data_IF_187212360669
#
_entry.id   IF_187212360669
#
_cell.length_a   1.000
_cell.length_b   1.000
_cell.length_c   1.000
_cell.angle_alpha   90.00
_cell.angle_beta   90.00
_cell.angle_gamma   90.00
#
_symmetry.space_group_name_H-M   'P 1'
#
loop_
_entity.id
_entity.type
_entity.pdbx_description
1 polymer ?
#
# COMPACT_ATOMS: atom_id res chain seq x y z
N UNK A 1 -13.35 -3.01 1.61
CA UNK A 1 -11.91 -2.80 1.23
C UNK A 1 -10.91 -2.76 2.41
N UNK A 2 -10.41 -3.39 3.29
CA UNK A 2 -9.92 -3.69 4.74
C UNK A 2 -8.46 -3.07 3.56
N UNK A 3 -7.43 -2.08 4.82
CA UNK A 3 -5.91 -1.79 4.51
C UNK A 3 -4.83 -2.72 3.74
N UNK A 4 -5.10 -4.22 4.58
CA UNK A 4 -4.62 -4.84 4.21
C UNK A 4 -4.89 -5.27 1.95
N UNK A 5 -6.31 -5.80 2.12
CA UNK A 5 -6.75 -5.72 0.81
C UNK A 5 -6.34 -4.83 -0.12
N UNK A 6 -6.51 -3.49 0.40
CA UNK A 6 -5.94 -2.18 -0.12
C UNK A 6 -4.13 -2.20 -0.91
N UNK A 7 -3.55 -2.79 0.62
CA UNK A 7 -1.96 -3.19 -0.09
C UNK A 7 -2.30 -4.73 -0.92
N UNK A 8 -2.44 -5.52 -0.91
CA UNK A 8 -2.67 -6.76 -1.79
C UNK A 8 -2.97 -6.45 -3.36
N UNK A 9 -4.34 -5.33 -3.42
CA UNK A 9 -4.53 -4.63 -4.38
C UNK A 9 -3.49 -3.90 -5.30
N UNK A 10 -2.65 -3.07 -4.56
CA UNK A 10 -1.50 -2.06 -5.13
C UNK A 10 -0.13 -2.86 -5.39
N UNK A 11 -0.02 -4.31 -4.73
CA UNK A 11 1.11 -5.65 -5.27
C UNK A 11 0.72 -6.08 -6.79
N UNK A 12 -0.87 -5.98 -6.10
CA UNK A 12 -1.40 -6.84 -8.13
C UNK A 12 -1.21 -6.23 -8.98
N UNK A 13 -1.33 -4.98 -8.93
CA UNK A 13 -1.92 -3.81 -9.58
C UNK A 13 -0.16 -3.10 -10.09
N UNK A 14 0.82 -3.31 -9.56
CA UNK A 14 2.09 -2.76 -9.48
C UNK A 14 2.83 -3.99 -10.26
N UNK A 15 2.22 -5.09 -10.64
CA UNK A 15 2.26 -6.98 -11.45
C UNK A 15 3.54 -7.86 -10.38
N UNK A 16 3.06 -7.93 -9.02
CA UNK A 16 3.51 -8.49 -8.13
C UNK A 16 4.78 -7.87 -7.15
N UNK A 17 5.42 -8.86 -6.16
CA UNK A 17 5.97 -8.05 -5.06
C UNK A 17 7.05 -7.69 -5.35
N UNK A 18 8.02 -8.64 -6.39
CA UNK A 18 9.52 -7.70 -6.96
C UNK A 18 9.29 -6.28 -7.73
N UNK A 19 8.13 -6.47 -8.70
CA UNK A 19 8.08 -4.97 -9.23
C UNK A 19 7.31 -3.83 -8.11
N UNK A 20 6.75 -4.32 -7.27
CA UNK A 20 5.95 -3.56 -6.23
C UNK A 20 6.99 -2.86 -5.31
N UNK A 21 8.25 -3.94 -4.93
CA UNK A 21 9.47 -3.73 -4.07
C UNK A 21 10.46 -2.73 -4.79
N UNK A 22 10.59 -2.74 -5.78
CA UNK A 22 11.56 -1.75 -6.52
C UNK A 22 10.81 -0.34 -7.05
N UNK A 23 9.34 -0.55 -7.15
CA UNK A 23 8.92 0.85 -7.28
C UNK A 23 8.90 1.67 -6.11
N UNK A 24 8.46 1.00 -4.93
CA UNK A 24 8.69 1.98 -3.51
C UNK A 24 10.37 1.57 -3.42
N UNK A 25 11.00 1.40 -3.27
CA UNK A 25 12.85 1.37 -2.77
C UNK A 25 12.88 0.06 -1.35
N UNK A 26 11.94 -0.67 -2.29
CA UNK A 26 12.92 -1.89 -0.62
C UNK A 26 12.63 -3.59 -1.85
N UNK A 27 13.30 -4.19 -0.46
CA UNK A 27 13.59 -5.76 -1.32
C UNK A 27 12.00 -6.41 -1.11
N UNK A 28 11.89 -7.28 -2.49
CA UNK A 28 10.89 -8.31 -2.41
C UNK A 28 10.63 -9.10 -1.42
N UNK A 29 11.54 -9.62 -0.71
CA UNK A 29 11.49 -10.07 0.99
C UNK A 29 10.60 -9.48 2.02
N UNK A 30 10.91 -7.72 1.44
CA UNK A 30 10.52 -7.16 2.72
C UNK A 30 8.69 -7.35 2.70
N UNK A 31 8.30 -7.08 1.38
CA UNK A 31 7.37 -7.58 0.37
C UNK A 31 6.70 -8.10 1.45
N UNK A 32 7.27 -9.45 0.99
CA UNK A 32 6.59 -10.77 1.21
C UNK A 32 6.16 -10.57 2.81
N UNK A 33 7.30 -10.55 3.72
CA UNK A 33 7.33 -10.79 5.44
C UNK A 33 6.28 -9.71 6.16
N UNK A 34 5.63 -8.46 4.94
CA UNK A 34 4.23 -7.87 5.54
C UNK A 34 3.22 -8.13 5.30
N UNK A 35 3.03 -9.05 3.91
CA UNK A 35 1.93 -9.67 3.36
C UNK A 35 1.83 -10.87 4.06
N UNK A 36 2.76 -11.89 4.43
CA UNK A 36 2.87 -12.70 4.95
C UNK A 36 2.58 -12.94 6.05
N UNK A 37 2.72 -11.28 7.05
CA UNK A 37 2.13 -11.85 8.74
C UNK A 37 0.97 -10.29 8.59
N UNK A 38 0.03 -10.53 7.32
CA UNK A 38 -1.01 -9.61 7.30
C UNK A 38 -0.79 -8.31 7.62
N UNK A 39 0.04 -7.61 7.54
CA UNK A 39 0.58 -6.29 8.15
C UNK A 39 0.43 -5.63 6.60
N UNK A 40 -0.02 -4.04 7.08
CA UNK A 40 -0.33 -3.19 6.70
C UNK A 40 0.70 -2.54 5.84
N UNK A 41 0.46 -1.73 4.64
CA UNK A 41 1.67 -0.96 4.19
C UNK A 41 2.11 -0.01 5.55
N UNK A 42 3.11 0.14 5.62
CA UNK A 42 4.20 1.12 6.37
C UNK A 42 3.86 2.38 5.94
N UNK A 43 3.64 3.39 6.67
CA UNK A 43 3.28 4.80 6.36
C UNK A 43 4.77 5.21 5.39
N UNK A 44 5.88 5.05 5.54
CA UNK A 44 7.20 5.91 5.07
C UNK A 44 6.83 5.40 2.91
N UNK A 45 6.37 4.10 3.25
CA UNK A 45 5.76 4.13 1.42
C UNK A 45 4.50 4.45 0.70
N UNK A 46 3.60 4.73 1.71
CA UNK A 46 2.34 4.71 1.03
C UNK A 46 2.06 6.02 -0.14
N UNK A 47 2.96 7.17 0.01
CA UNK A 47 2.82 8.26 -0.86
C UNK A 47 3.33 7.21 -2.64
N UNK A 48 4.56 6.54 -2.52
CA UNK A 48 5.38 5.89 -3.24
C UNK A 48 4.45 5.21 -4.33
N UNK A 49 3.72 3.84 -2.81
CA UNK A 49 2.35 3.07 -3.47
C UNK A 49 1.50 3.72 -4.13
N UNK A 50 0.97 5.20 -3.74
CA UNK A 50 -0.05 5.69 -4.72
C UNK A 50 0.23 5.90 -5.55
N UNK A 51 1.34 7.00 -5.85
CA UNK A 51 1.79 7.66 -6.82
C UNK A 51 2.43 5.82 -8.23
N UNK A 52 2.77 5.02 -7.78
CA UNK A 52 3.02 3.64 -8.75
C UNK A 52 1.63 2.91 -8.62
N UNK A 53 0.63 2.50 -8.18
CA UNK A 53 -0.08 1.93 -8.43
C UNK A 53 -1.99 2.61 -8.58
N UNK A 54 -1.87 3.81 -8.44
CA UNK A 54 -3.35 4.46 -8.13
C UNK A 54 -4.04 4.20 -6.96
N UNK A 55 -3.48 3.48 -6.35
CA UNK A 55 -4.16 2.94 -4.82
C UNK A 55 -4.66 3.92 -3.88
N UNK A 56 -5.45 4.84 -3.81
CA UNK A 56 -5.71 5.91 -2.70
C UNK A 56 -5.13 5.66 -1.25
N UNK A 57 -4.37 6.40 -0.65
CA UNK A 57 -3.88 6.83 0.50
C UNK A 57 -4.68 6.57 1.24
N UNK A 58 -6.05 6.85 1.76
CA UNK A 58 -7.37 6.71 2.19
C UNK A 58 -7.48 5.01 2.90
N UNK A 59 -7.61 4.27 1.53
CA UNK A 59 -7.67 2.69 1.17
C UNK A 59 -6.04 2.43 2.19
N UNK A 60 -4.74 2.22 1.22
CA UNK A 60 -3.85 1.85 2.30
C UNK A 60 -3.28 2.50 3.86
N UNK A 61 -4.15 3.77 4.13
CA UNK A 61 -3.88 3.88 5.55
C UNK A 61 -4.93 4.55 5.91
N UNK A 62 -5.92 4.24 6.39
CA UNK A 62 -7.10 5.42 6.47
C UNK A 62 -6.79 5.93 7.79
N UNK A 63 -5.77 5.45 8.61
CA UNK A 63 -5.37 5.67 10.08
C UNK A 63 -4.56 6.87 10.42
N UNK A 64 -3.73 7.19 9.33
CA UNK A 64 -2.96 8.25 9.41
C UNK A 64 -3.61 9.76 8.03
N UNK A 65 -4.68 8.48 6.94
CA UNK A 65 -5.02 9.06 5.82
C UNK A 65 -6.47 9.22 5.93
N UNK A 66 -7.01 9.80 6.73
CA UNK A 66 -9.00 9.66 7.01
C UNK A 66 -9.17 10.11 5.60
N UNK A 67 -9.92 9.75 5.16
CA UNK A 67 -11.39 10.28 4.23
C UNK A 67 -11.28 11.52 4.79
N UNK A 68 -11.50 12.73 4.70
CA UNK A 68 -11.88 14.31 5.02
C UNK A 68 -13.37 14.08 4.74
N UNK A 69 -14.20 13.26 5.21
CA UNK A 69 -15.75 13.95 5.27
C UNK A 69 -15.97 15.09 4.89
N UNK A 70 -16.37 15.83 4.02
CA UNK A 70 -16.36 16.87 3.77
C UNK A 70 -17.60 17.62 4.95
N UNK A 71 -17.12 18.33 5.68
CA UNK A 71 -18.24 19.25 6.57
C UNK A 71 -18.85 20.08 5.39
N UNK A 72 -19.87 19.80 4.96
CA UNK A 72 -21.25 20.66 4.22
C UNK A 72 -21.40 21.53 5.18
#
# INVERSE_FOLDING_TARGET
MSPYEAFEAAVSAAGGQTKFGRMIGVSQQRVWNWLNQHKVLPADYVLAAEAGTGISRHLLRPDIYPLAVQAA
#
